data_IF_146598132678
#
_entry.id   IF_146598132678
#
_cell.length_a   1.000
_cell.length_b   1.000
_cell.length_c   1.000
_cell.angle_alpha   90.00
_cell.angle_beta   90.00
_cell.angle_gamma   90.00
#
_symmetry.space_group_name_H-M   'P 1'
#
loop_
_entity.id
_entity.type
_entity.pdbx_description
1 polymer ?
#
# COMPACT_ATOMS: atom_id res chain seq x y z
N UNK A 1 -6.24 -25.23 -1.79
CA UNK A 1 -5.98 -23.88 -1.19
C UNK A 1 -6.28 -22.87 -1.90
N UNK A 2 -7.58 -22.18 -1.77
CA UNK A 2 -8.10 -21.83 -0.84
C UNK A 2 -8.21 -20.28 0.13
N UNK A 3 -7.32 -19.48 -1.59
CA UNK A 3 -7.89 -17.89 -1.09
C UNK A 3 -9.55 -17.34 -1.16
N UNK A 4 -9.69 -16.22 -0.85
CA UNK A 4 -10.54 -15.69 -0.61
C UNK A 4 -11.17 -15.35 -1.87
N UNK A 5 -12.63 -15.65 -2.17
CA UNK A 5 -13.01 -15.52 -3.65
C UNK A 5 -13.23 -14.21 -4.21
N UNK A 6 -13.37 -13.60 -5.16
CA UNK A 6 -13.78 -12.14 -5.46
C UNK A 6 -14.81 -11.99 -4.64
N UNK A 7 -16.13 -12.62 -5.01
CA UNK A 7 -17.61 -12.24 -4.50
C UNK A 7 -16.74 -12.21 -2.49
N UNK A 8 -16.31 -12.65 -1.47
CA UNK A 8 -16.26 -12.76 -0.30
C UNK A 8 -15.40 -11.88 -0.21
N UNK A 9 -14.10 -11.35 -1.11
CA UNK A 9 -13.79 -10.04 -0.93
C UNK A 9 -14.44 -8.86 -0.79
N UNK A 10 -15.27 -8.89 -1.97
CA UNK A 10 -16.23 -7.88 -2.49
C UNK A 10 -17.27 -7.66 -0.71
N UNK A 11 -17.94 -8.58 0.24
CA UNK A 11 -18.77 -8.76 0.95
C UNK A 11 -17.85 -8.50 2.06
N UNK A 12 -16.44 -8.44 2.34
CA UNK A 12 -15.93 -7.99 2.86
C UNK A 12 -15.22 -6.74 3.43
N UNK A 13 -15.00 -6.15 2.28
CA UNK A 13 -14.86 -4.81 2.04
C UNK A 13 -16.55 -3.63 2.10
N UNK A 14 -17.45 -4.32 1.84
CA UNK A 14 -19.21 -3.79 2.16
C UNK A 14 -18.49 -3.91 3.66
N UNK A 15 -18.58 -4.55 3.89
CA UNK A 15 -18.79 -4.85 5.52
C UNK A 15 -17.84 -3.78 6.48
N UNK A 16 -16.70 -3.27 5.40
CA UNK A 16 -15.37 -2.94 6.51
C UNK A 16 -16.11 -1.55 7.51
N UNK A 17 -15.67 -1.09 8.36
CA UNK A 17 -15.82 -0.05 9.68
C UNK A 17 -15.69 0.99 8.56
N UNK A 18 -16.15 2.31 8.62
CA UNK A 18 -16.00 3.85 7.99
C UNK A 18 -15.21 4.86 8.89
N UNK A 19 -15.01 5.93 8.61
CA UNK A 19 -14.34 6.78 9.45
C UNK A 19 -13.21 7.67 8.85
N UNK A 20 -12.42 7.92 9.24
CA UNK A 20 -11.59 9.39 8.94
C UNK A 20 -10.30 8.08 8.93
N UNK A 21 -10.11 7.34 7.79
CA UNK A 21 -8.99 6.94 7.83
C UNK A 21 -8.80 6.04 6.25
N UNK A 22 -7.73 5.44 5.82
CA UNK A 22 -7.54 4.80 4.69
C UNK A 22 -7.11 3.06 4.86
N UNK A 23 -7.13 2.65 4.14
CA UNK A 23 -6.90 1.59 4.15
C UNK A 23 -5.88 1.19 3.22
N UNK A 24 -4.46 0.72 3.72
CA UNK A 24 -3.35 0.73 3.08
C UNK A 24 -2.83 -0.38 2.89
N UNK A 25 -2.12 -0.76 1.76
CA UNK A 25 -1.49 -1.71 1.24
C UNK A 25 -0.05 -1.33 0.27
N UNK A 26 0.69 -2.35 1.62
CA UNK A 26 2.45 -1.68 1.31
C UNK A 26 2.32 -2.46 0.03
N UNK A 27 3.06 -1.61 -1.05
CA UNK A 27 3.20 -2.29 -2.14
C UNK A 27 4.96 -1.52 -2.57
N UNK A 28 5.78 -2.87 -2.46
CA UNK A 28 7.44 -2.48 -2.72
C UNK A 28 7.88 -3.04 -3.89
N UNK A 29 8.45 -2.08 -4.67
CA UNK A 29 9.31 -2.38 -5.98
C UNK A 29 10.86 -1.84 -5.25
N UNK A 30 11.99 -2.04 -5.94
CA UNK A 30 13.62 -1.68 -5.34
C UNK A 30 13.75 -0.83 -6.44
N UNK A 31 14.28 0.59 -5.89
CA UNK A 31 14.45 1.73 -5.97
C UNK A 31 13.33 2.62 -6.63
N UNK A 32 12.43 1.99 -6.10
CA UNK A 32 10.84 2.95 -6.64
C UNK A 32 11.01 3.66 -4.83
N UNK A 33 10.47 4.80 -5.32
CA UNK A 33 9.84 5.56 -3.24
C UNK A 33 8.91 5.79 -2.80
N UNK A 34 7.79 5.44 -3.86
CA UNK A 34 6.19 5.33 -3.66
C UNK A 34 6.02 4.43 -2.23
N UNK A 35 5.49 4.44 -1.61
CA UNK A 35 4.82 3.49 -0.13
C UNK A 35 3.72 2.46 -0.81
N UNK A 36 2.85 2.75 -1.62
CA UNK A 36 1.88 1.44 -1.56
C UNK A 36 0.67 2.34 -2.11
N UNK A 37 -1.11 1.30 -1.92
CA UNK A 37 -1.51 1.65 -2.23
C UNK A 37 -2.23 2.25 -0.81
N UNK A 38 -3.39 3.37 -1.65
CA UNK A 38 -4.45 3.38 0.15
C UNK A 38 -5.90 3.94 -0.96
N UNK A 39 -6.70 3.18 0.14
CA UNK A 39 -8.31 3.18 -0.78
C UNK A 39 -9.10 3.74 0.51
N UNK A 40 -10.11 4.55 -0.02
CA UNK A 40 -11.12 4.98 1.30
C UNK A 40 -11.79 3.59 2.08
N UNK A 41 -12.50 3.48 2.78
CA UNK A 41 -13.23 2.25 3.44
C UNK A 41 -14.74 2.00 2.94
N UNK A 42 -14.86 0.68 2.31
CA UNK A 42 -16.28 0.45 1.14
C UNK A 42 -15.30 1.17 -0.07
N UNK A 43 -14.11 0.61 -0.64
CA UNK A 43 -13.90 1.32 -1.64
C UNK A 43 -13.17 0.08 -2.16
N UNK A 44 -13.42 -0.28 -3.25
CA UNK A 44 -12.62 -1.22 -3.84
C UNK A 44 -10.93 -1.23 -4.16
N UNK A 45 -10.41 -2.16 -4.33
CA UNK A 45 -8.64 -1.87 -4.65
C UNK A 45 -8.63 -1.53 -5.41
N UNK A 46 -9.45 -1.78 -6.87
CA UNK A 46 -9.07 -1.03 -8.22
C UNK A 46 -9.16 0.16 -8.54
N UNK A 47 -9.90 1.23 -6.83
CA UNK A 47 -9.62 2.55 -6.91
C UNK A 47 -8.84 3.26 -5.99
N UNK A 48 -8.05 2.30 -5.47
CA UNK A 48 -6.75 2.49 -4.73
C UNK A 48 -5.67 3.65 -5.39
N UNK A 49 -5.11 3.91 -5.07
CA UNK A 49 -4.29 5.63 -5.31
C UNK A 49 -2.88 4.65 -4.82
N UNK A 50 -1.51 4.34 -5.60
CA UNK A 50 -0.65 4.59 -5.40
C UNK A 50 0.08 5.75 -4.96
N UNK A 51 0.78 5.78 -3.62
CA UNK A 51 0.75 7.07 -3.16
C UNK A 51 2.48 7.79 -2.98
N UNK A 52 2.61 8.42 -2.97
CA UNK A 52 4.18 8.81 -1.90
C UNK A 52 3.63 9.39 -0.71
N UNK A 53 4.51 8.77 0.65
CA UNK A 53 4.43 9.18 1.93
C UNK A 53 5.59 10.11 2.50
N UNK A 54 4.46 11.58 2.77
CA UNK A 54 5.41 12.53 3.01
C UNK A 54 5.36 12.13 4.87
N UNK A 55 6.40 12.03 5.58
CA UNK A 55 7.16 11.77 6.78
C UNK A 55 7.31 12.52 7.81
N UNK A 56 7.19 14.65 7.36
CA UNK A 56 7.61 15.11 8.53
C UNK A 56 6.87 15.30 9.71
N UNK A 57 5.39 14.07 9.98
CA UNK A 57 4.87 14.38 11.36
C UNK A 57 5.03 12.68 11.81
N UNK A 58 5.26 11.32 10.99
CA UNK A 58 5.63 10.31 10.91
C UNK A 58 5.92 9.62 10.36
N UNK A 59 6.98 8.46 10.69
CA UNK A 59 7.65 7.81 9.59
C UNK A 59 6.61 6.33 9.13
N UNK A 60 6.90 6.25 8.04
CA UNK A 60 5.84 5.35 7.49
C UNK A 60 6.55 3.26 8.21
N UNK A 61 5.66 2.28 8.04
CA UNK A 61 5.67 0.95 8.84
C UNK A 61 7.54 0.83 8.06
N UNK A 62 7.94 -0.08 8.67
CA UNK A 62 9.31 -1.24 8.11
C UNK A 62 10.36 0.06 7.74
N UNK A 63 11.36 1.21 8.38
CA UNK A 63 12.06 2.16 7.65
C UNK A 63 13.55 1.80 7.88
N UNK A 64 13.46 0.26 7.91
CA UNK A 64 15.15 -0.33 7.79
C UNK A 64 15.76 0.26 6.71
N UNK A 65 17.82 -0.32 6.39
CA UNK A 65 18.66 0.28 5.82
C UNK A 65 17.98 -0.36 4.25
N UNK A 66 18.54 -0.23 3.04
CA UNK A 66 18.27 -0.82 1.90
C UNK A 66 19.59 -1.44 1.47
N UNK A 67 20.34 -1.01 2.27
CA UNK A 67 21.87 -2.32 2.20
C UNK A 67 22.51 -2.58 3.36
N UNK A 68 20.81 -3.01 4.24
CA UNK A 68 21.06 -3.98 4.81
C UNK A 68 21.05 -5.63 5.17
N UNK A 69 21.96 -6.73 5.73
CA UNK A 69 21.91 -7.69 5.37
C UNK A 69 20.97 -8.09 4.99
N UNK A 70 20.81 -9.58 4.18
CA UNK A 70 19.60 -10.37 3.59
C UNK A 70 18.74 -10.78 5.28
N UNK A 71 17.17 -10.08 5.24
CA UNK A 71 16.73 -10.58 6.92
C UNK A 71 16.57 -9.16 7.49
N UNK A 72 17.16 -8.35 7.11
CA UNK A 72 17.24 -6.73 8.07
C UNK A 72 17.08 -5.53 6.90
N UNK A 73 16.88 -5.89 5.58
CA UNK A 73 16.53 -5.03 4.71
C UNK A 73 14.76 -4.52 4.97
N UNK A 74 14.57 -3.04 3.95
CA UNK A 74 13.45 -2.69 4.28
C UNK A 74 12.56 -3.44 3.53
N UNK A 75 11.08 -3.65 3.20
CA UNK A 75 10.17 -3.93 2.60
C UNK A 75 9.98 -5.40 3.21
N UNK A 76 10.03 -5.83 4.15
CA UNK A 76 9.64 -6.87 5.07
C UNK A 76 8.16 -6.77 5.39
N UNK A 77 7.67 -5.57 5.22
CA UNK A 77 6.48 -5.48 5.17
C UNK A 77 5.28 -5.68 4.09
N UNK A 78 5.76 -5.93 3.09
CA UNK A 78 5.24 -6.08 1.51
C UNK A 78 4.42 -6.81 1.44
N UNK A 79 2.80 -6.32 0.90
CA UNK A 79 1.68 -6.77 1.25
C UNK A 79 1.35 -6.31 2.33
N UNK A 80 1.53 -6.14 3.94
CA UNK A 80 1.01 -6.16 4.50
C UNK A 80 -0.62 -4.79 4.39
N UNK A 81 -1.49 -5.29 5.19
CA UNK A 81 -2.61 -4.21 5.89
C UNK A 81 -2.22 -3.36 6.68
N UNK A 82 -2.34 -1.92 6.42
CA UNK A 82 -2.52 -1.10 7.41
C UNK A 82 -3.71 -0.09 7.38
N UNK A 83 -4.64 0.21 8.73
CA UNK A 83 -5.38 1.63 8.46
C UNK A 83 -4.29 2.35 8.47
N UNK A 84 -4.56 3.49 7.96
CA UNK A 84 -3.57 4.56 7.59
C UNK A 84 -4.44 5.96 8.27
N UNK A 85 -4.07 6.77 8.54
CA UNK A 85 -4.30 8.31 8.63
C UNK A 85 -3.25 8.83 8.46
N UNK A 86 -4.18 10.20 8.04
CA UNK A 86 -3.61 11.56 7.34
C UNK A 86 -4.22 12.07 6.21
N UNK A 87 -3.96 12.49 5.53
CA UNK A 87 -4.60 13.77 4.47
C UNK A 87 -3.68 13.58 2.99
N UNK A 88 -4.38 13.83 1.85
CA UNK A 88 -3.87 13.61 0.40
C UNK A 88 -3.46 15.93 1.03
N UNK A 89 -2.03 15.72 0.21
CA UNK A 89 -1.57 17.44 0.62
C UNK A 89 -2.40 18.18 -0.48
N UNK A 90 -2.75 17.57 -1.92
CA UNK A 90 -3.00 18.23 -2.93
C UNK A 90 -1.87 18.36 -3.95
N UNK A 91 -0.63 18.09 -3.44
CA UNK A 91 0.74 17.85 -4.89
C UNK A 91 0.73 16.48 -5.21
N UNK A 92 1.62 16.52 -6.24
CA UNK A 92 2.04 15.21 -6.82
C UNK A 92 3.60 15.30 -6.74
N UNK A 93 4.24 14.40 -6.79
CA UNK A 93 5.89 13.69 -6.40
C UNK A 93 6.13 13.15 -7.59
N UNK A 94 7.14 13.27 -8.07
CA UNK A 94 7.85 12.58 -9.42
C UNK A 94 8.78 11.72 -9.05
N UNK A 95 8.55 10.26 -9.17
CA UNK A 95 9.21 8.99 -8.49
C UNK A 95 9.93 8.81 -10.12
N UNK A 96 11.19 9.12 -10.25
CA UNK A 96 12.31 8.49 -11.54
C UNK A 96 11.96 7.50 -11.90
N UNK A 97 12.20 6.16 -10.77
CA UNK A 97 12.50 4.90 -10.97
C UNK A 97 10.75 4.17 -11.45
N UNK A 98 9.98 5.04 -11.62
CA UNK A 98 8.22 4.46 -11.60
C UNK A 98 8.15 4.94 -12.92
N UNK A 99 8.34 6.45 -13.12
CA UNK A 99 8.56 7.74 -14.40
C UNK A 99 6.91 7.85 -13.87
N UNK A 100 6.53 7.90 -12.71
CA UNK A 100 4.95 8.77 -12.41
C UNK A 100 4.89 9.89 -11.30
N UNK A 101 3.84 10.29 -11.59
CA UNK A 101 3.78 11.62 -10.73
C UNK A 101 2.38 10.60 -10.18
N UNK A 102 2.89 10.79 -8.40
CA UNK A 102 2.07 10.26 -7.53
C UNK A 102 1.37 11.28 -6.62
N UNK A 103 0.40 11.06 -6.00
CA UNK A 103 -0.07 12.03 -4.84
C UNK A 103 0.27 11.67 -3.94
N UNK A 104 0.66 12.67 -3.11
CA UNK A 104 1.41 13.27 -1.63
C UNK A 104 0.50 13.06 -0.57
N UNK A 105 0.67 11.70 0.46
CA UNK A 105 0.06 11.91 1.31
C UNK A 105 1.04 12.24 2.80
N UNK A 106 0.07 12.82 3.60
CA UNK A 106 0.76 13.22 4.64
C UNK A 106 0.43 12.38 6.08
N UNK A 107 1.43 11.43 6.51
CA UNK A 107 0.92 10.78 7.56
C UNK A 107 0.93 10.79 8.28
N UNK A 108 -0.20 10.74 9.56
CA UNK A 108 -0.35 11.23 11.07
C UNK A 108 -0.24 9.81 11.83
N UNK A 109 -0.89 8.75 11.29
CA UNK A 109 -0.64 7.22 12.30
C UNK A 109 -0.88 5.97 11.64
N UNK A 110 -0.44 5.05 11.84
CA UNK A 110 -1.33 4.05 11.32
C UNK A 110 -1.02 2.55 12.23
N UNK A 111 -2.13 1.55 11.96
CA UNK A 111 -2.39 0.48 12.73
C UNK A 111 -2.23 -0.91 11.67
N UNK A 112 -1.42 -1.88 11.81
CA UNK A 112 -1.11 -3.11 10.97
C UNK A 112 -2.37 -3.91 11.51
N UNK A 113 -3.29 -3.90 10.78
CA UNK A 113 -4.35 -5.04 10.38
C UNK A 113 -4.15 -6.47 10.17
N UNK A 114 -3.57 -6.73 8.88
CA UNK A 114 -2.75 -7.92 8.74
C UNK A 114 -1.58 -8.35 7.55
N UNK A 115 -1.37 -9.20 8.51
CA UNK A 115 -0.10 -9.47 7.67
C UNK A 115 0.39 -10.75 5.92
N UNK A 116 -1.18 -11.06 6.51
CA UNK A 116 -1.45 -12.15 5.15
C UNK A 116 -3.08 -11.63 4.65
N UNK A 117 -2.77 -10.59 3.66
CA UNK A 117 -4.15 -10.18 3.38
C UNK A 117 -4.66 -11.18 1.87
N UNK A 118 -4.05 -11.29 1.98
CA UNK A 118 -4.22 -12.49 -0.14
C UNK A 118 -3.75 -10.95 -1.11
N UNK A 119 -4.25 -11.67 -2.05
CA UNK A 119 -3.94 -10.99 -3.18
C UNK A 119 -4.41 -9.29 -3.36
N UNK A 120 -3.72 -7.96 -4.41
CA UNK A 120 -3.70 -6.96 -3.99
C UNK A 120 -5.43 -6.38 -4.41
N UNK A 121 -5.45 -6.64 -6.19
CA UNK A 121 -6.01 -6.43 -7.29
C UNK A 121 -6.83 -7.68 -7.87
N UNK A 122 -6.29 -8.75 -7.90
CA UNK A 122 -7.10 -10.13 -8.26
C UNK A 122 -6.02 -11.32 -7.84
N UNK A 123 -6.70 -12.54 -7.83
CA UNK A 123 -6.30 -13.96 -7.70
C UNK A 123 -5.01 -13.77 -8.82
N UNK A 124 -5.17 -13.93 -10.06
CA UNK A 124 -3.83 -13.82 -10.78
C UNK A 124 -2.95 -12.59 -10.10
N UNK A 125 -2.48 -12.19 -9.43
CA UNK A 125 -1.43 -11.03 -9.28
C UNK A 125 -0.57 -11.88 -8.94
N UNK A 126 0.95 -11.17 -9.63
CA UNK A 126 2.03 -11.63 -9.70
C UNK A 126 3.25 -10.82 -9.54
N UNK A 127 3.34 -10.69 -7.76
CA UNK A 127 4.35 -9.70 -7.44
C UNK A 127 5.92 -9.98 -8.25
N UNK A 128 6.47 -8.89 -8.29
CA UNK A 128 7.77 -9.04 -9.15
C UNK A 128 8.66 -7.18 -8.12
N UNK A 129 9.68 -7.71 -7.00
CA UNK A 129 10.57 -7.31 -6.74
C UNK A 129 11.34 -6.16 -7.19
N UNK A 130 11.48 -6.38 -8.50
CA UNK A 130 12.70 -5.20 -9.14
C UNK A 130 11.83 -4.58 -10.61
N UNK A 131 9.85 -4.71 -10.73
CA UNK A 131 8.91 -3.97 -11.72
C UNK A 131 7.74 -4.26 -11.05
N UNK A 132 7.17 -3.03 -11.86
CA UNK A 132 5.97 -3.02 -11.27
C UNK A 132 4.75 -3.58 -12.21
N UNK A 133 4.43 -4.17 -11.34
CA UNK A 133 3.48 -5.64 -11.71
C UNK A 133 2.08 -5.22 -11.11
N UNK A 134 1.85 -5.07 -10.20
CA UNK A 134 0.69 -4.74 -9.25
C UNK A 134 0.25 -3.45 -9.54
N UNK A 135 -0.60 -3.05 -10.81
CA UNK A 135 -1.60 -2.16 -11.00
C UNK A 135 -3.24 -2.06 -11.28
N UNK A 136 -3.99 -1.40 -10.74
CA UNK A 136 -5.20 -1.54 -10.68
C UNK A 136 -5.69 -1.49 -12.27
N UNK A 137 -6.88 -2.52 -12.45
CA UNK A 137 -7.28 -2.53 -13.77
C UNK A 137 -8.49 -2.37 -13.75
#
# INVERSE_FOLDING_TARGET
>A
MGGTTIEERAAKIASEPTGDFYYGRRYFVEKTRFWGYLREPRQDWNRAKLVMMREDKKRVPDRFHEDAPPGQRYAQDNNFEYRIRGNYTGREVYDPNSNQFLPEFMLSSYELLDQRPGWLFKPSDRYNRFRITLLPR
#
